data_IF_576353396704
#
_entry.id   IF_576353396704
#
_cell.length_a   1.000
_cell.length_b   1.000
_cell.length_c   1.000
_cell.angle_alpha   90.00
_cell.angle_beta   90.00
_cell.angle_gamma   90.00
#
_symmetry.space_group_name_H-M   'P 1'
#
loop_
_entity.id
_entity.type
_entity.pdbx_description
1 polymer ?
#
# COMPACT_ATOMS: atom_id res chain seq x y z
N UNK A 1 6.81 -14.93 -0.26
CA UNK A 1 7.57 -14.36 -0.70
C UNK A 1 6.46 -13.14 -1.53
N UNK A 2 5.59 -13.27 -2.35
CA UNK A 2 4.88 -12.52 -2.95
C UNK A 2 4.13 -11.12 -1.79
N UNK A 3 3.57 -12.20 -0.28
CA UNK A 3 3.59 -11.05 0.75
C UNK A 3 4.59 -11.68 2.03
N UNK A 4 5.56 -9.93 2.64
CA UNK A 4 5.27 -9.22 1.51
C UNK A 4 7.04 -8.80 1.13
N UNK A 5 7.42 -9.84 0.33
CA UNK A 5 8.70 -9.96 0.38
C UNK A 5 8.79 -8.88 -1.12
N UNK A 6 8.08 -9.06 -1.72
CA UNK A 6 8.18 -8.31 -3.26
C UNK A 6 7.82 -6.54 -3.03
N UNK A 7 6.83 -6.46 -1.95
CA UNK A 7 6.85 -4.89 -1.63
C UNK A 7 8.22 -4.15 -0.60
N UNK A 8 8.96 -5.16 0.02
CA UNK A 8 9.85 -4.79 0.57
C UNK A 8 11.22 -4.68 -0.68
N UNK A 9 11.19 -5.75 -1.51
CA UNK A 9 12.25 -5.48 -2.51
C UNK A 9 12.13 -4.22 -3.55
N UNK A 10 10.98 -3.81 -3.74
CA UNK A 10 10.64 -2.84 -4.46
C UNK A 10 10.84 -1.54 -3.49
N UNK A 11 10.64 -1.17 -2.16
CA UNK A 11 10.95 -0.28 -1.56
C UNK A 11 12.71 -0.15 -1.04
N UNK A 12 13.44 -0.93 -0.92
CA UNK A 12 14.81 -1.37 -0.66
C UNK A 12 15.28 -1.14 -2.32
N UNK A 13 14.59 -1.36 -3.17
CA UNK A 13 15.51 -1.35 -4.57
C UNK A 13 15.59 0.01 -4.86
N UNK A 14 14.03 1.15 -4.49
CA UNK A 14 14.18 1.82 -4.77
C UNK A 14 15.12 3.32 -4.06
N UNK A 15 15.40 2.68 -3.06
CA UNK A 15 16.34 3.31 -1.96
C UNK A 15 17.65 3.46 -2.30
N UNK A 16 17.76 2.21 -2.96
CA UNK A 16 19.37 1.86 -3.86
C UNK A 16 19.33 2.58 -4.93
N UNK A 17 18.13 2.92 -6.01
CA UNK A 17 18.42 3.54 -6.98
C UNK A 17 18.56 5.06 -6.64
N UNK A 18 17.51 5.60 -5.92
CA UNK A 18 18.00 7.25 -5.28
C UNK A 18 19.12 7.56 -5.19
N UNK A 19 19.90 6.48 -4.84
CA UNK A 19 21.57 6.41 -3.99
C UNK A 19 22.66 6.57 -5.51
N UNK A 20 22.17 5.61 -5.86
CA UNK A 20 23.21 5.44 -6.94
C UNK A 20 22.94 6.55 -8.42
N UNK A 21 21.26 6.62 -8.71
CA UNK A 21 21.26 7.80 -9.61
C UNK A 21 21.44 9.22 -9.07
N UNK A 22 22.06 9.64 -7.84
CA UNK A 22 22.12 10.99 -7.15
C UNK A 22 20.79 11.74 -7.40
N UNK A 23 19.57 11.07 -7.24
CA UNK A 23 18.41 12.13 -7.45
C UNK A 23 17.86 11.96 -5.95
N UNK A 24 18.70 11.65 -4.94
CA UNK A 24 18.41 11.68 -3.81
C UNK A 24 19.34 13.63 -3.39
N UNK A 25 19.94 13.79 -3.69
CA UNK A 25 20.67 15.11 -3.85
C UNK A 25 19.70 16.24 -4.45
N UNK A 26 18.13 16.14 -5.26
CA UNK A 26 17.23 17.04 -5.84
C UNK A 26 16.07 17.08 -4.75
N UNK A 27 16.08 15.60 -4.31
CA UNK A 27 14.45 16.17 -3.45
C UNK A 27 14.27 17.07 -2.50
N UNK A 28 13.30 17.22 -2.39
CA UNK A 28 12.81 19.19 -1.62
C UNK A 28 12.30 18.09 -0.18
N UNK A 29 11.81 16.95 -0.41
CA UNK A 29 11.73 16.53 1.12
C UNK A 29 12.74 15.17 1.54
N UNK A 30 12.75 14.67 2.24
CA UNK A 30 13.90 13.94 3.07
C UNK A 30 12.95 12.53 2.67
N UNK A 31 13.29 11.85 2.51
CA UNK A 31 12.89 10.67 2.02
C UNK A 31 12.78 9.47 3.10
N UNK A 32 12.20 8.83 3.70
CA UNK A 32 12.47 7.48 5.16
C UNK A 32 11.89 6.57 4.62
N UNK A 33 12.91 5.54 4.42
CA UNK A 33 12.11 3.84 4.30
C UNK A 33 12.18 3.50 5.18
N UNK A 34 10.60 2.37 5.55
CA UNK A 34 11.06 1.47 6.82
C UNK A 34 10.47 0.28 6.14
N UNK A 35 10.82 -1.30 6.93
CA UNK A 35 10.16 -2.42 6.90
C UNK A 35 9.76 -2.47 8.07
N UNK A 36 8.29 -2.66 8.13
CA UNK A 36 7.38 -2.72 9.34
C UNK A 36 7.88 -4.44 9.84
N UNK A 37 8.26 -4.76 10.93
CA UNK A 37 7.66 -6.36 11.60
C UNK A 37 6.31 -6.45 12.29
N UNK A 38 5.61 -7.79 12.39
CA UNK A 38 4.42 -8.01 12.65
C UNK A 38 3.64 -7.28 12.67
N UNK A 39 3.35 -7.03 11.02
CA UNK A 39 2.15 -7.08 10.30
C UNK A 39 0.99 -7.76 10.55
N UNK A 40 1.32 -9.20 9.89
CA UNK A 40 0.64 -10.44 9.77
C UNK A 40 -0.26 -10.39 11.31
N UNK A 41 0.60 -10.32 12.65
CA UNK A 41 -0.03 -10.10 13.85
C UNK A 41 -0.90 -9.21 14.30
N UNK A 42 -1.30 -8.37 13.11
CA UNK A 42 -2.53 -6.66 13.37
C UNK A 42 -1.38 -5.56 13.59
N UNK A 43 -0.78 -5.02 12.13
CA UNK A 43 0.07 -4.14 12.02
C UNK A 43 1.13 -3.56 13.19
N UNK A 44 1.19 -4.49 14.29
CA UNK A 44 2.30 -4.23 15.72
C UNK A 44 3.23 -2.89 15.36
N UNK A 45 4.35 -3.57 14.43
CA UNK A 45 5.07 -2.73 13.83
C UNK A 45 5.03 -0.91 13.36
N UNK A 46 4.27 -0.80 12.67
CA UNK A 46 3.87 0.20 12.14
C UNK A 46 2.93 1.00 13.29
N UNK A 47 1.94 0.48 13.56
CA UNK A 47 1.10 1.18 14.83
C UNK A 47 2.68 1.14 15.69
N UNK A 48 2.92 0.36 16.64
CA UNK A 48 4.02 1.06 17.59
C UNK A 48 4.88 2.16 16.93
N UNK A 49 5.42 2.47 15.67
CA UNK A 49 6.17 3.59 15.20
C UNK A 49 5.25 4.91 15.40
N UNK A 50 4.30 5.01 15.21
CA UNK A 50 3.05 5.85 14.84
C UNK A 50 3.03 6.60 16.42
N UNK A 51 2.64 5.66 17.07
CA UNK A 51 2.03 5.84 18.15
C UNK A 51 3.35 6.42 19.67
N UNK A 52 4.80 5.71 18.71
CA UNK A 52 5.43 6.25 19.66
C UNK A 52 6.44 8.00 19.21
N UNK A 53 5.82 8.70 18.21
CA UNK A 53 5.54 9.92 17.58
C UNK A 53 5.20 10.92 18.59
N UNK A 54 5.56 11.64 18.99
CA UNK A 54 5.03 13.04 19.23
C UNK A 54 4.04 13.62 18.11
N UNK A 55 3.39 14.00 18.42
CA UNK A 55 2.73 14.98 17.64
C UNK A 55 2.83 16.20 16.61
N UNK A 56 4.00 16.55 16.85
CA UNK A 56 5.11 17.72 16.10
C UNK A 56 6.07 16.56 14.96
N UNK A 57 6.41 15.78 15.45
CA UNK A 57 6.99 14.08 15.14
C UNK A 57 6.07 13.85 13.57
N UNK A 58 4.82 13.80 13.74
CA UNK A 58 3.49 12.94 13.38
C UNK A 58 3.29 13.89 12.43
N UNK A 59 3.34 15.20 12.40
CA UNK A 59 2.75 16.70 11.81
C UNK A 59 3.69 16.91 10.56
N UNK A 60 4.84 16.25 10.68
CA UNK A 60 6.15 16.27 9.79
C UNK A 60 5.60 15.13 8.90
N UNK A 61 5.25 14.50 8.63
CA UNK A 61 5.09 13.01 8.02
C UNK A 61 4.18 13.50 7.06
N UNK A 62 4.97 13.80 5.57
CA UNK A 62 4.14 14.59 4.91
C UNK A 62 3.21 13.70 3.64
N UNK A 63 3.95 12.56 3.85
CA UNK A 63 2.90 11.37 2.90
C UNK A 63 3.31 9.62 3.56
N UNK A 64 2.55 8.68 3.84
CA UNK A 64 2.76 7.43 4.03
C UNK A 64 2.45 6.94 2.41
N UNK A 65 3.78 6.06 1.84
CA UNK A 65 3.55 5.52 0.36
C UNK A 65 3.63 3.80 0.94
N UNK A 66 2.83 3.05 0.75
CA UNK A 66 2.16 1.40 1.22
C UNK A 66 2.58 1.02 0.31
N UNK A 67 3.39 -0.17 0.18
CA UNK A 67 3.54 -1.50 -0.77
C UNK A 67 3.63 -2.95 -0.26
N UNK A 68 2.66 -3.40 -0.87
CA UNK A 68 2.54 -4.81 0.05
C UNK A 68 1.30 -5.60 -1.05
N UNK A 69 2.45 -6.64 -1.26
CA UNK A 69 1.73 -7.74 -2.50
C UNK A 69 2.25 -6.65 -3.51
N UNK A 70 3.32 -6.71 -4.59
CA UNK A 70 3.13 -6.32 -5.58
C UNK A 70 3.73 -7.15 -6.65
N UNK A 71 3.66 -8.38 -6.26
CA UNK A 71 4.22 -9.50 -7.76
C UNK A 71 2.89 -10.44 -7.64
N UNK A 72 1.51 -10.50 -7.53
CA UNK A 72 0.91 -11.40 -7.50
C UNK A 72 0.77 -12.11 -8.93
N UNK A 73 0.86 -13.79 -8.84
CA UNK A 73 0.85 -14.35 -10.37
C UNK A 73 -0.38 -14.12 -11.44
N UNK A 74 -1.74 -13.75 -10.53
CA UNK A 74 -2.70 -13.18 -11.27
C UNK A 74 -3.09 -11.81 -11.01
N UNK A 75 -2.48 -11.12 -10.89
CA UNK A 75 -1.88 -9.72 -10.74
C UNK A 75 -2.97 -8.85 -11.28
N UNK A 76 -3.66 -7.97 -11.01
CA UNK A 76 -4.59 -6.48 -11.09
C UNK A 76 -3.51 -5.21 -10.55
N UNK A 77 -3.86 -4.22 -11.55
CA UNK A 77 -2.66 -2.93 -11.09
C UNK A 77 -3.42 -2.17 -9.99
N UNK A 78 -3.91 -2.47 -9.17
CA UNK A 78 -4.19 -1.95 -7.72
C UNK A 78 -3.67 -0.44 -7.45
N UNK A 79 -4.61 0.56 -7.28
CA UNK A 79 -4.27 2.14 -6.78
C UNK A 79 -4.65 1.93 -5.56
N UNK A 80 -4.57 2.36 -4.37
CA UNK A 80 -5.37 3.00 -3.34
C UNK A 80 -6.05 4.02 -3.55
N UNK A 81 -7.76 3.75 -3.54
CA UNK A 81 -8.48 5.05 -3.53
C UNK A 81 -8.45 5.97 -2.49
N UNK A 82 -7.53 6.89 -2.63
CA UNK A 82 -7.35 8.34 -1.79
C UNK A 82 -8.53 9.39 -1.51
N UNK A 83 -9.11 9.31 -3.16
CA UNK A 83 -10.26 10.05 -2.77
C UNK A 83 -11.28 9.85 -2.57
N UNK A 84 -11.82 8.58 -2.08
CA UNK A 84 -13.28 7.57 -1.79
C UNK A 84 -14.28 7.91 -2.93
N UNK A 85 -13.83 7.48 -4.11
CA UNK A 85 -14.75 7.54 -5.30
C UNK A 85 -15.52 6.51 -5.58
N UNK A 86 -14.59 5.34 -5.58
CA UNK A 86 -14.62 3.75 -5.32
C UNK A 86 -15.65 3.59 -4.47
N UNK A 87 -16.51 4.35 -3.92
CA UNK A 87 -17.73 3.41 -2.78
C UNK A 87 -18.18 2.27 -3.04
N UNK A 88 -18.54 1.36 -3.66
CA UNK A 88 -18.40 0.04 -3.77
C UNK A 88 -17.61 -1.03 -3.12
N UNK A 89 -16.61 -0.22 -2.95
CA UNK A 89 -15.20 -1.35 -2.44
C UNK A 89 -15.45 -1.24 -1.18
N UNK A 90 -16.61 -0.41 -0.17
CA UNK A 90 -16.15 -0.32 1.01
C UNK A 90 -15.24 -0.02 2.26
N UNK A 91 -14.59 1.03 1.10
CA UNK A 91 -13.60 1.64 2.22
C UNK A 91 -13.91 3.57 1.92
N UNK A 92 -13.26 3.64 3.08
CA UNK A 92 -13.06 5.13 3.38
C UNK A 92 -12.30 5.98 2.38
N UNK A 93 -12.58 7.04 2.29
CA UNK A 93 -11.49 8.28 1.61
C UNK A 93 -10.45 8.09 2.80
N UNK A 94 -9.22 8.36 2.12
CA UNK A 94 -7.70 8.76 3.01
C UNK A 94 -7.74 10.14 3.18
N UNK A 95 -7.19 10.63 3.97
CA UNK A 95 -7.20 12.10 4.98
C UNK A 95 -6.37 13.19 3.66
N UNK A 96 -6.75 14.07 4.12
CA UNK A 96 -6.59 15.38 2.91
C UNK A 96 -5.06 15.17 2.54
N UNK A 97 -4.99 14.63 1.42
CA UNK A 97 -3.84 14.69 0.11
C UNK A 97 -3.60 13.64 0.34
N UNK A 98 -4.42 12.30 0.65
CA UNK A 98 -4.43 10.60 -0.10
C UNK A 98 -4.83 10.73 -1.68
N UNK A 99 -5.89 11.61 -1.49
CA UNK A 99 -6.18 11.84 -3.25
C UNK A 99 -5.38 11.97 -4.49
N UNK A 100 -4.06 12.88 -3.77
CA UNK A 100 -3.19 13.93 -4.64
C UNK A 100 -2.30 12.51 -5.10
N UNK A 101 -2.03 11.75 -3.37
CA UNK A 101 -1.11 10.36 -4.23
C UNK A 101 -1.79 9.57 -4.99
N UNK A 102 -3.10 9.02 -4.86
CA UNK A 102 -3.76 8.21 -5.91
C UNK A 102 -3.35 9.05 -7.09
N UNK A 103 -3.62 10.33 -7.82
CA UNK A 103 -3.15 10.85 -8.67
C UNK A 103 -1.90 10.59 -9.09
N UNK A 104 -1.06 10.92 -8.30
CA UNK A 104 0.53 10.77 -8.65
C UNK A 104 0.46 9.05 -9.37
N UNK A 105 -0.35 8.06 -8.84
CA UNK A 105 0.02 6.60 -9.42
C UNK A 105 -1.19 7.04 -10.80
N UNK A 106 -2.30 7.24 -10.58
CA UNK A 106 -2.95 7.07 -11.93
C UNK A 106 -2.86 7.89 -12.83
N UNK A 107 -2.02 8.76 -13.09
CA UNK A 107 -1.22 9.85 -14.06
C UNK A 107 -0.21 9.31 -14.59
N UNK A 108 1.26 8.39 -13.74
CA UNK A 108 2.12 7.89 -14.41
C UNK A 108 1.67 6.71 -14.83
N UNK A 109 0.80 5.58 -14.38
CA UNK A 109 0.39 5.16 -15.32
C UNK A 109 -0.46 5.29 -16.68
N UNK A 110 -1.54 6.36 -16.40
CA UNK A 110 -1.66 6.43 -17.80
C UNK A 110 -1.30 7.53 -18.57
N UNK A 111 0.43 7.58 -18.61
CA UNK A 111 1.19 8.25 -19.19
C UNK A 111 2.19 7.32 -19.91
N UNK A 112 1.73 5.95 -19.34
CA UNK A 112 2.31 4.53 -19.93
C UNK A 112 1.82 3.93 -20.75
N UNK A 113 0.33 4.17 -20.87
CA UNK A 113 -0.88 3.66 -21.60
C UNK A 113 -1.02 2.29 -20.71
N UNK A 114 -1.24 2.17 -19.22
CA UNK A 114 -1.35 1.03 -18.64
C UNK A 114 -2.68 1.10 -17.51
N UNK A 115 -3.83 0.64 -17.60
CA UNK A 115 -5.30 0.61 -16.96
C UNK A 115 -4.59 0.86 -15.49
N UNK A 116 -5.26 1.58 -14.90
CA UNK A 116 -5.20 0.75 -13.20
C UNK A 116 -6.33 0.76 -12.47
N UNK A 117 -6.77 -0.31 -11.54
CA UNK A 117 -8.06 0.08 -10.76
C UNK A 117 -8.13 0.53 -9.25
N UNK A 118 -9.08 0.93 -8.92
CA UNK A 118 -9.02 0.99 -7.46
C UNK A 118 -9.16 0.53 -6.51
N UNK A 119 -8.68 0.32 -5.26
CA UNK A 119 -8.24 -0.48 -3.95
C UNK A 119 -8.91 0.39 -2.87
N UNK A 120 -9.47 0.14 -1.99
CA UNK A 120 -9.70 0.40 -1.07
C UNK A 120 -8.94 0.63 -0.17
N UNK A 121 -8.85 1.64 0.93
CA UNK A 121 -8.55 1.14 2.42
C UNK A 121 -9.30 0.54 3.23
N UNK A 122 -8.94 -0.58 3.60
CA UNK A 122 -9.76 -1.79 4.29
C UNK A 122 -8.94 -1.70 5.51
N UNK A 123 -7.46 -0.95 5.72
CA UNK A 123 -7.22 -1.33 7.04
C UNK A 123 -6.64 -2.27 7.63
N UNK A 124 -6.15 -2.73 6.12
CA UNK A 124 -5.49 -4.37 6.45
C UNK A 124 -4.15 -4.15 6.15
N UNK A 125 -3.04 -2.91 6.12
CA UNK A 125 -1.89 -3.30 5.63
C UNK A 125 -1.48 -1.81 6.82
N UNK A 126 0.40 -1.78 6.29
CA UNK A 126 0.26 -0.80 7.65
C UNK A 126 -0.11 0.46 7.28
N UNK A 127 -0.13 0.99 6.06
CA UNK A 127 -0.56 2.36 6.30
C UNK A 127 -1.73 2.84 6.67
N UNK A 128 -2.94 1.89 7.57
CA UNK A 128 -3.84 2.12 8.44
C UNK A 128 -3.58 3.36 9.93
N UNK A 129 -2.33 2.48 10.74
CA UNK A 129 -1.68 3.46 11.27
C UNK A 129 -1.62 4.75 11.24
N UNK A 130 -1.02 4.83 9.83
CA UNK A 130 -1.01 6.44 9.60
C UNK A 130 -2.42 7.26 9.31
N UNK A 131 -3.33 6.31 8.59
CA UNK A 131 -4.45 7.06 8.50
C UNK A 131 -5.38 7.55 9.98
N UNK A 132 -5.13 6.78 10.61
CA UNK A 132 -5.95 6.91 12.20
C UNK A 132 -5.36 8.34 12.76
N UNK A 133 -4.06 8.41 12.13
CA UNK A 133 -3.47 9.89 12.82
C UNK A 133 -3.70 11.18 11.72
N UNK A 134 -4.79 10.81 10.87
CA UNK A 134 -4.89 12.10 9.82
C UNK A 134 -3.25 11.88 8.86
N UNK A 135 -2.81 10.95 8.68
CA UNK A 135 -1.59 10.71 7.91
C UNK A 135 -2.02 10.63 6.37
N UNK A 136 -1.96 11.77 5.45
CA UNK A 136 -2.17 10.76 4.23
C UNK A 136 -1.58 9.84 3.48
N UNK A 137 -1.63 8.71 2.90
CA UNK A 137 -1.70 7.72 2.79
C UNK A 137 -1.68 7.18 1.02
N UNK A 138 -1.23 6.71 0.83
CA UNK A 138 -1.45 5.90 -0.70
C UNK A 138 -0.53 4.74 -1.09
N UNK A 139 -0.38 4.26 -2.10
CA UNK A 139 0.11 2.81 -2.73
C UNK A 139 0.09 1.95 -3.69
N UNK A 140 0.31 1.17 -3.52
CA UNK A 140 0.02 -0.27 -4.78
C UNK A 140 -0.33 -1.05 -4.25
N UNK A 141 -0.84 -2.15 -5.35
CA UNK A 141 -1.58 -3.81 -4.67
C UNK A 141 -1.65 -4.35 -5.65
N UNK A 142 -1.09 -5.36 -5.74
CA UNK A 142 -0.97 -6.40 -7.00
C UNK A 142 -2.58 -7.80 -6.47
N UNK A 143 -3.39 -7.87 -5.42
CA UNK A 143 -4.56 -8.34 -5.25
C UNK A 143 -3.94 -9.73 -4.73
N UNK A 144 -4.70 -10.24 -3.60
CA UNK A 144 -4.37 -11.20 -2.83
C UNK A 144 -5.28 -12.66 -3.21
N UNK A 145 -6.39 -12.51 -2.25
CA UNK A 145 -7.74 -13.39 -2.31
C UNK A 145 -8.91 -13.28 -2.79
N UNK A 146 -8.53 -12.45 -3.56
CA UNK A 146 -9.52 -11.83 -4.09
C UNK A 146 -9.76 -12.67 -5.85
N UNK A 147 -10.73 -13.15 -6.46
CA UNK A 147 -11.05 -13.64 -8.03
C UNK A 147 -11.58 -12.35 -8.66
N UNK A 148 -10.27 -12.78 -9.63
CA UNK A 148 -9.99 -11.93 -10.88
C UNK A 148 -11.14 -11.91 -11.85
N UNK A 149 -11.92 -10.96 -12.45
CA UNK A 149 -13.09 -11.12 -13.30
C UNK A 149 -12.87 -11.19 -14.47
N UNK A 150 -13.81 -11.44 -15.22
CA UNK A 150 -13.76 -11.34 -16.78
C UNK A 150 -13.24 -9.84 -17.12
N UNK A 151 -13.66 -9.40 -16.83
CA UNK A 151 -13.56 -7.49 -17.13
C UNK A 151 -11.95 -7.15 -16.49
N UNK A 152 -11.63 -7.78 -15.70
CA UNK A 152 -10.08 -8.02 -15.12
C UNK A 152 -9.07 -8.64 -16.01
N UNK A 153 -9.86 -9.66 -16.43
CA UNK A 153 -8.71 -10.63 -17.14
C UNK A 153 -8.53 -9.76 -18.61
N UNK A 154 -9.52 -9.37 -19.24
CA UNK A 154 -9.49 -8.67 -20.55
C UNK A 154 -8.77 -7.68 -20.98
N UNK A 155 -8.64 -6.56 -19.06
CA UNK A 155 -7.74 -5.96 -19.29
C UNK A 155 -6.27 -5.81 -18.73
N UNK A 156 -6.11 -6.93 -17.79
CA UNK A 156 -5.05 -7.02 -17.23
C UNK A 156 -4.06 -8.50 -17.70
N UNK A 157 -4.69 -9.54 -18.59
CA UNK A 157 -4.32 -10.65 -18.65
C UNK A 157 -4.62 -11.46 -17.45
N UNK A 158 -4.18 -12.63 -17.79
CA UNK A 158 -4.14 -13.69 -16.21
C UNK A 158 -5.92 -14.68 -16.52
N UNK A 159 -5.96 -15.28 -15.31
CA UNK A 159 -7.62 -16.46 -15.71
C UNK A 159 -8.21 -15.46 -14.85
N UNK A 160 -9.60 -15.49 -15.42
CA UNK A 160 -10.65 -15.03 -14.76
C UNK A 160 -11.20 -16.49 -13.99
N UNK A 161 -11.98 -15.88 -12.88
CA UNK A 161 -12.36 -16.79 -11.88
C UNK A 161 -11.06 -17.59 -10.58
N UNK A 162 -10.08 -17.15 -11.37
CA UNK A 162 -9.00 -17.76 -10.27
C UNK A 162 -8.28 -16.51 -9.20
N UNK A 163 -7.77 -16.93 -7.76
CA UNK A 163 -7.70 -15.97 -7.35
C UNK A 163 -6.33 -15.04 -7.89
N UNK A 164 -6.01 -13.63 -7.55
CA UNK A 164 -5.08 -12.58 -7.99
C UNK A 164 -3.66 -13.14 -7.36
N UNK A 165 -4.02 -13.97 -6.02
CA UNK A 165 -2.68 -14.83 -5.60
C UNK A 165 -3.28 -16.28 -4.73
N UNK A 166 -3.25 -17.29 -5.47
CA UNK A 166 -3.93 -18.71 -5.18
C UNK A 166 -2.52 -18.97 -3.63
N UNK A 167 -1.85 -18.84 -3.68
CA UNK A 167 -0.78 -19.14 -2.60
C UNK A 167 -1.04 -17.74 -1.51
N UNK A 168 -1.71 -16.90 -1.07
CA UNK A 168 -1.78 -16.18 0.22
C UNK A 168 -1.92 -16.33 0.50
N UNK A 169 -1.36 -16.81 2.39
CA UNK A 169 -0.94 -17.17 3.40
C UNK A 169 -0.50 -18.57 3.08
N UNK A 170 -0.24 -19.31 2.38
CA UNK A 170 0.22 -20.95 2.31
C UNK A 170 1.31 -21.08 1.85
N UNK A 171 1.92 -22.08 2.17
CA UNK A 171 3.42 -22.65 2.30
C UNK A 171 4.23 -22.55 0.61
N UNK A 172 3.18 -21.92 -0.29
CA UNK A 172 3.13 -22.27 -1.58
C UNK A 172 3.86 -20.71 -2.21
N UNK A 173 3.44 -19.75 -1.20
CA UNK A 173 4.04 -18.31 -1.17
C UNK A 173 5.45 -18.09 -1.28
N UNK A 174 6.43 -18.96 -2.51
CA UNK A 174 7.66 -18.70 -2.75
C UNK A 174 8.18 -18.34 -3.96
N UNK A 175 9.34 -18.32 -4.15
CA UNK A 175 9.46 -17.67 -5.40
C UNK A 175 9.35 -17.69 -6.53
N UNK A 176 8.60 -19.16 -6.58
CA UNK A 176 7.65 -19.27 -7.89
C UNK A 176 6.59 -19.18 -7.98
N UNK A 177 6.00 -18.36 -6.77
CA UNK A 177 4.74 -17.83 -6.98
C UNK A 177 4.82 -16.39 -6.75
N UNK A 178 5.08 -15.96 -8.27
CA UNK A 178 5.72 -14.47 -8.28
C UNK A 178 5.54 -13.89 -10.25
N UNK A 179 4.85 -12.78 -10.39
CA UNK A 179 4.54 -12.39 -11.43
C UNK A 179 5.80 -11.30 -11.74
N UNK A 180 6.70 -11.28 -12.20
CA UNK A 180 7.82 -10.48 -12.86
C UNK A 180 7.58 -9.33 -13.58
N UNK A 181 6.37 -9.63 -14.30
CA UNK A 181 5.64 -8.14 -15.13
C UNK A 181 5.23 -7.54 -13.57
N UNK A 182 4.57 -8.08 -12.83
CA UNK A 182 3.62 -7.20 -11.75
C UNK A 182 4.89 -6.68 -10.66
N UNK A 183 5.78 -7.33 -10.52
CA UNK A 183 7.09 -6.38 -9.82
C UNK A 183 7.74 -5.13 -10.76
N UNK A 184 7.50 -5.55 -11.98
CA UNK A 184 8.32 -4.58 -12.72
C UNK A 184 7.09 -3.17 -13.03
N UNK A 185 6.26 -3.43 -13.17
CA UNK A 185 5.25 -2.12 -13.21
C UNK A 185 4.93 -2.26 -12.22
N UNK A 186 4.46 -2.33 -10.90
CA UNK A 186 3.92 -1.69 -9.54
C UNK A 186 5.58 -1.06 -8.69
N UNK A 187 6.48 -1.83 -9.17
CA UNK A 187 8.03 -1.37 -8.51
C UNK A 187 8.41 -0.24 -8.96
N UNK A 188 8.11 0.30 -10.43
CA UNK A 188 8.68 1.34 -11.34
C UNK A 188 7.44 2.46 -10.90
N UNK A 189 5.58 2.34 -10.36
CA UNK A 189 5.36 3.27 -10.01
C UNK A 189 5.79 3.49 -8.93
N UNK A 190 6.02 2.09 -7.81
CA UNK A 190 6.50 2.66 -6.43
C UNK A 190 7.86 3.79 -6.59
N UNK A 191 8.39 3.67 -7.42
CA UNK A 191 9.95 4.29 -7.49
C UNK A 191 9.55 6.34 -8.01
N UNK A 192 8.88 5.70 -9.08
CA UNK A 192 8.36 6.78 -9.38
C UNK A 192 7.36 7.83 -8.59
N UNK A 193 6.25 7.40 -7.97
CA UNK A 193 5.37 8.13 -7.18
C UNK A 193 6.49 8.81 -5.74
N UNK A 194 7.76 7.81 -5.66
CA UNK A 194 8.62 8.38 -4.54
C UNK A 194 9.24 9.43 -4.57
N UNK A 195 10.17 9.64 -5.57
CA UNK A 195 10.70 10.48 -6.35
C UNK A 195 9.71 11.92 -6.72
N UNK A 196 8.81 11.63 -7.41
CA UNK A 196 7.93 12.84 -7.57
C UNK A 196 7.19 13.47 -6.55
N UNK A 197 6.91 12.85 -5.55
CA UNK A 197 6.34 13.30 -4.28
C UNK A 197 7.60 14.15 -3.51
N UNK A 198 8.24 13.78 -3.00
CA UNK A 198 9.43 13.88 -2.57
C UNK A 198 10.53 15.56 -3.24
N UNK A 199 10.43 15.39 -4.91
CA UNK A 199 10.56 16.69 -5.67
C UNK A 199 9.49 17.50 -5.17
N UNK A 200 8.47 17.03 -5.46
CA UNK A 200 7.29 18.42 -6.18
C UNK A 200 7.37 19.56 -5.10
N UNK A 201 7.78 20.75 -5.27
CA UNK A 201 7.37 21.84 -4.51
C UNK A 201 5.79 22.49 -4.42
N UNK A 202 4.69 22.24 -5.30
CA UNK A 202 3.32 22.60 -4.65
C UNK A 202 2.81 21.86 -3.80
N UNK A 203 3.76 20.99 -2.81
CA UNK A 203 2.36 20.45 -2.13
C UNK A 203 1.55 19.38 -2.72
N UNK A 204 0.86 18.64 -1.87
CA UNK A 204 -0.05 18.09 -2.02
C UNK A 204 -1.39 18.43 -1.44
N UNK A 205 -1.39 19.41 -1.03
CA UNK A 205 -2.10 20.72 -0.53
C UNK A 205 -2.09 21.79 -1.46
N UNK A 206 -2.66 21.85 -2.63
CA UNK A 206 -2.70 23.12 -2.98
C UNK A 206 -2.73 24.71 -2.36
N UNK A 207 -1.65 25.53 -1.87
CA UNK A 207 -1.13 26.79 -1.65
C UNK A 207 -1.67 27.30 -0.15
N UNK A 208 -2.63 26.31 0.59
CA UNK A 208 -3.11 26.89 1.67
C UNK A 208 -3.26 25.83 2.86
N UNK A 209 -2.36 25.72 3.78
CA UNK A 209 -2.74 24.49 4.63
C UNK A 209 -1.65 23.90 5.36
N UNK A 210 -0.91 24.33 6.24
CA UNK A 210 0.13 23.20 6.92
C UNK A 210 -0.89 22.50 7.80
N UNK A 211 -0.88 21.14 7.87
CA UNK A 211 -1.48 20.11 8.53
C UNK A 211 -1.22 20.50 10.03
N UNK A 212 -2.39 20.70 10.75
CA UNK A 212 -1.71 20.51 12.63
C UNK A 212 -2.59 18.96 12.55
N UNK A 213 -1.74 17.66 12.68
CA UNK A 213 -1.81 16.45 12.81
C UNK A 213 -2.51 16.43 14.25
N UNK A 214 -4.46 15.86 14.05
CA UNK A 214 -5.18 15.48 15.49
C UNK A 214 -5.67 14.30 14.92
N UNK A 215 -5.61 13.51 16.18
CA UNK A 215 -6.01 12.29 16.06
C UNK A 215 -7.55 11.86 15.27
N UNK A 216 -7.75 11.76 14.10
CA UNK A 216 -9.11 11.16 13.65
C UNK A 216 -9.82 10.13 14.37
N UNK A 217 -10.76 11.08 14.52
CA UNK A 217 -12.64 10.45 15.23
C UNK A 217 -13.13 9.05 14.14
N UNK A 218 -12.44 8.96 12.96
CA UNK A 218 -13.01 7.78 12.19
C UNK A 218 -11.66 6.70 12.30
N UNK A 219 -12.26 5.83 13.75
CA UNK A 219 -11.76 4.29 13.45
C UNK A 219 -12.11 3.34 12.32
N UNK A 220 -11.38 2.94 11.46
CA UNK A 220 -11.27 2.06 10.80
C UNK A 220 -11.57 0.95 11.75
N UNK A 221 -12.56 0.60 11.75
CA UNK A 221 -13.00 -0.68 12.20
C UNK A 221 -12.37 -2.30 11.65
N UNK A 222 -11.74 -2.30 11.79
CA UNK A 222 -11.34 -3.78 11.76
C UNK A 222 -12.19 -4.59 11.83
N UNK A 223 -12.70 -4.82 10.73
CA UNK A 223 -13.82 -6.02 11.11
C UNK A 223 -12.66 -7.50 11.24
N UNK A 224 -12.76 -7.40 12.85
CA UNK A 224 -12.01 -9.16 13.13
C UNK A 224 -12.56 -9.98 12.89
N UNK A 225 -12.29 -10.73 12.36
CA UNK A 225 -12.82 -12.20 12.09
C UNK A 225 -11.96 -12.77 13.29
N UNK A 226 -13.17 -12.87 14.70
CA UNK A 226 -13.06 -13.52 15.40
C UNK A 226 -13.28 -14.86 14.91
N UNK A 227 -11.85 -16.17 14.63
CA UNK A 227 -11.85 -17.22 14.90
C UNK A 227 -12.47 -17.96 15.81
N UNK A 228 -14.31 -18.48 15.54
CA UNK A 228 -14.17 -19.71 16.93
C UNK A 228 -13.72 -20.71 16.29
N UNK A 229 -12.66 -21.34 16.91
CA UNK A 229 -12.50 -23.00 17.25
C UNK A 229 -11.71 -22.69 18.48
N UNK A 230 -12.19 -23.21 20.00
CA UNK A 230 -11.40 -23.75 21.02
C UNK A 230 -12.30 -25.21 20.79
N UNK A 231 -11.50 -25.93 19.91
CA UNK A 231 -12.06 -27.73 19.98
C UNK A 231 -10.77 -27.66 21.37
N UNK A 232 -11.13 -28.50 22.31
CA UNK A 232 -10.92 -29.16 23.26
C UNK A 232 -10.16 -30.55 23.10
N UNK A 233 -8.83 -30.15 23.14
CA UNK A 233 -8.21 -31.43 23.18
C UNK A 233 -8.08 -32.31 24.54
N UNK A 234 -8.76 -32.86 24.82
CA UNK A 234 -9.51 -34.77 25.66
C UNK A 234 -7.95 -35.15 25.48
N UNK A 235 -6.83 -34.98 26.16
CA UNK A 235 -5.71 -35.73 26.77
C UNK A 235 -6.51 -37.10 27.82
N UNK A 236 -6.50 -38.02 26.62
CA UNK A 236 -6.56 -39.34 27.43
C UNK A 236 -4.75 -40.02 27.11
N UNK A 237 -4.66 -40.81 28.81
CA UNK A 237 -3.63 -41.58 28.66
C UNK A 237 -3.67 -43.04 27.73
#
# INVERSE_FOLDING_TARGET
INDNGTGTAAVLETALQLRRTKIDKKLQRPVRFAFWGAEEAGLLGSQHYVDSLTDLQRSRIYANLNFDMLGSPNYVRFVYDGNGSASDLGGEAGPAGSAQIERVFTNYYGSKKLATAPTAFDGRSDYGPFIEYGIPAGGLFSGAEGVKTEAEAATYGGVAGEAYDACYHQACDDITNLSTKAMSELGDGAAYATVRIAQSKLGLYGDAGTRRATKSKASVKAKGARARAHGEHSLRR
#
